data_IF_689941329960
#
_entry.id   IF_689941329960
#
_cell.length_a   1.000
_cell.length_b   1.000
_cell.length_c   1.000
_cell.angle_alpha   90.00
_cell.angle_beta   90.00
_cell.angle_gamma   90.00
#
_symmetry.space_group_name_H-M   'P 1'
#
loop_
_entity.id
_entity.type
_entity.pdbx_description
1 polymer ?
#
# COMPACT_ATOMS: atom_id res chain seq x y z
N UNK A 1 -58.99 -16.96 -28.62
CA UNK A 1 -58.20 -16.33 -27.21
C UNK A 1 -56.77 -16.19 -27.78
N UNK A 2 -56.17 -14.88 -27.95
CA UNK A 2 -55.19 -15.02 -27.84
C UNK A 2 -54.94 -14.00 -26.49
N UNK A 3 -53.39 -14.74 -25.64
CA UNK A 3 -52.87 -14.23 -24.75
C UNK A 3 -51.68 -13.84 -24.92
N UNK A 4 -51.80 -11.86 -24.66
CA UNK A 4 -50.23 -11.18 -24.95
C UNK A 4 -49.05 -11.53 -24.41
N UNK A 5 -48.02 -12.29 -24.69
CA UNK A 5 -47.03 -12.35 -23.81
C UNK A 5 -46.28 -10.50 -23.80
N UNK A 6 -46.31 -10.13 -22.47
CA UNK A 6 -45.83 -9.18 -22.32
C UNK A 6 -44.07 -9.53 -22.01
N UNK A 7 -43.53 -8.91 -23.04
CA UNK A 7 -42.58 -7.95 -23.25
C UNK A 7 -41.57 -7.15 -22.15
N UNK A 8 -41.12 -7.57 -20.85
CA UNK A 8 -40.89 -6.62 -20.12
C UNK A 8 -39.07 -6.25 -21.39
N UNK A 9 -39.15 -5.03 -21.07
CA UNK A 9 -37.93 -4.92 -22.03
C UNK A 9 -36.64 -5.12 -21.30
N UNK A 10 -35.77 -5.97 -22.14
CA UNK A 10 -34.15 -6.05 -21.33
C UNK A 10 -33.09 -4.89 -21.89
N UNK A 11 -33.69 -3.95 -21.92
CA UNK A 11 -33.01 -2.53 -22.28
C UNK A 11 -32.66 -2.05 -21.25
N UNK A 12 -33.51 -1.70 -20.10
CA UNK A 12 -33.10 -0.93 -19.18
C UNK A 12 -32.46 -1.53 -17.37
N UNK A 13 -32.43 -2.76 -17.53
CA UNK A 13 -31.30 -3.26 -17.14
C UNK A 13 -29.82 -3.41 -17.19
N UNK A 14 -29.43 -3.58 -18.83
CA UNK A 14 -27.93 -3.17 -19.10
C UNK A 14 -27.55 -1.76 -19.05
N UNK A 15 -28.74 -0.86 -19.44
CA UNK A 15 -28.01 0.25 -18.97
C UNK A 15 -28.15 0.82 -17.37
N UNK A 16 -28.53 0.49 -16.39
CA UNK A 16 -28.64 0.37 -15.10
C UNK A 16 -27.35 0.40 -14.72
N UNK A 17 -27.19 -1.40 -15.01
CA UNK A 17 -25.54 -2.15 -15.21
C UNK A 17 -24.44 -0.96 -15.88
N UNK A 18 -24.49 -0.54 -16.78
CA UNK A 18 -23.65 0.52 -17.37
C UNK A 18 -23.28 1.58 -16.69
N UNK A 19 -23.88 2.78 -15.92
CA UNK A 19 -24.35 3.91 -15.36
C UNK A 19 -23.59 3.85 -13.91
N UNK A 20 -23.95 2.34 -13.19
CA UNK A 20 -23.11 2.12 -12.15
C UNK A 20 -21.99 2.18 -12.07
N UNK A 21 -21.82 1.43 -13.31
CA UNK A 21 -19.94 0.89 -13.45
C UNK A 21 -19.10 2.17 -13.42
N UNK A 22 -19.82 3.03 -14.51
CA UNK A 22 -19.03 4.08 -14.98
C UNK A 22 -18.51 4.70 -13.59
N UNK A 23 -20.08 5.44 -12.80
CA UNK A 23 -19.72 5.59 -11.61
C UNK A 23 -18.58 5.35 -10.32
N UNK A 24 -18.76 3.97 -10.39
CA UNK A 24 -17.72 3.34 -9.66
C UNK A 24 -16.12 3.43 -10.08
N UNK A 25 -15.85 3.88 -11.36
CA UNK A 25 -14.93 4.13 -11.84
C UNK A 25 -14.43 5.27 -11.80
N UNK A 26 -15.19 6.25 -11.75
CA UNK A 26 -14.96 7.84 -12.09
C UNK A 26 -14.47 8.28 -10.10
N UNK A 27 -15.60 7.51 -9.26
CA UNK A 27 -15.53 7.79 -7.74
C UNK A 27 -14.04 7.25 -7.57
N UNK A 28 -13.79 5.94 -8.07
CA UNK A 28 -12.37 5.53 -8.13
C UNK A 28 -11.08 6.24 -7.79
N UNK A 29 -11.39 6.61 -9.72
CA UNK A 29 -9.60 7.32 -10.12
C UNK A 29 -10.13 8.65 -9.71
N UNK A 30 -10.92 9.46 -9.09
CA UNK A 30 -10.98 11.00 -8.67
C UNK A 30 -9.98 11.03 -6.85
N UNK A 31 -11.14 9.39 -6.45
CA UNK A 31 -9.79 9.47 -5.30
C UNK A 31 -8.92 9.06 -5.33
N UNK A 32 -8.25 8.28 -6.08
CA UNK A 32 -6.67 7.89 -6.41
C UNK A 32 -6.06 9.17 -6.73
N UNK A 33 -6.64 10.05 -7.95
CA UNK A 33 -6.03 11.47 -8.18
C UNK A 33 -6.03 12.04 -7.25
N UNK A 34 -6.65 12.58 -6.25
CA UNK A 34 -6.78 12.99 -5.19
C UNK A 34 -5.51 12.94 -4.54
N UNK A 35 -5.88 11.48 -3.68
CA UNK A 35 -4.84 10.64 -2.85
C UNK A 35 -3.39 10.56 -3.64
N UNK A 36 -3.02 10.39 -4.60
CA UNK A 36 -1.83 10.90 -5.41
C UNK A 36 -1.48 12.27 -5.45
N UNK A 37 -2.01 13.08 -5.66
CA UNK A 37 -1.68 14.84 -5.85
C UNK A 37 -1.64 15.08 -4.37
N UNK A 38 -2.40 14.77 -3.49
CA UNK A 38 -1.89 14.88 -2.15
C UNK A 38 -0.50 14.69 -1.37
N UNK A 39 -0.27 13.55 -2.44
CA UNK A 39 0.73 12.59 -1.57
C UNK A 39 2.25 13.12 -2.08
N UNK A 40 2.08 13.41 -3.63
CA UNK A 40 3.11 14.04 -3.94
C UNK A 40 3.32 15.66 -3.26
N UNK A 41 2.52 16.28 -3.02
CA UNK A 41 2.41 17.02 -2.09
C UNK A 41 2.93 17.60 -0.49
N UNK A 42 2.84 16.39 -0.14
CA UNK A 42 2.78 16.17 1.06
C UNK A 42 4.38 15.77 0.92
N UNK A 43 4.93 14.91 -0.04
CA UNK A 43 6.44 14.13 0.27
C UNK A 43 7.13 15.19 -0.42
N UNK A 44 6.84 15.50 -1.61
CA UNK A 44 7.96 16.62 -2.14
C UNK A 44 8.79 18.02 -0.95
N UNK A 45 9.60 18.40 -1.45
CA UNK A 45 9.95 19.11 -0.93
C UNK A 45 10.28 20.93 -0.88
N UNK A 46 8.58 20.54 -0.76
CA UNK A 46 7.68 22.01 -1.08
C UNK A 46 7.63 23.11 0.42
N UNK A 47 8.63 23.77 0.81
CA UNK A 47 8.56 24.77 1.81
C UNK A 47 7.76 25.62 0.96
N UNK A 48 6.31 25.70 1.41
CA UNK A 48 5.26 26.74 0.99
C UNK A 48 3.76 26.62 2.03
N UNK A 49 3.56 27.46 1.99
CA UNK A 49 2.21 27.61 3.24
C UNK A 49 1.39 27.40 2.19
N UNK A 50 0.88 28.10 1.49
CA UNK A 50 0.07 27.49 0.05
C UNK A 50 -0.32 25.96 -0.20
N UNK A 51 0.96 25.42 0.15
CA UNK A 51 0.79 23.74 -0.18
C UNK A 51 0.51 23.51 1.13
N UNK A 52 0.58 23.53 2.38
CA UNK A 52 -0.08 22.94 3.47
C UNK A 52 -1.53 23.29 3.66
N UNK A 53 -1.74 24.61 2.93
CA UNK A 53 -3.00 24.93 2.88
C UNK A 53 -4.03 23.85 2.04
N UNK A 54 -3.24 23.76 0.73
CA UNK A 54 -4.01 23.08 -0.41
C UNK A 54 -4.19 21.48 0.15
N UNK A 55 -3.04 20.94 0.99
CA UNK A 55 -2.97 19.52 1.96
C UNK A 55 -4.04 19.35 2.74
N UNK A 56 -4.46 20.54 3.68
CA UNK A 56 -5.54 20.32 4.64
C UNK A 56 -7.01 20.50 3.50
N UNK A 57 -7.21 21.22 2.40
CA UNK A 57 -8.55 20.99 1.66
C UNK A 57 -8.48 19.83 1.24
N UNK A 58 -7.43 19.29 0.18
CA UNK A 58 -7.75 17.60 -0.18
C UNK A 58 -7.77 16.69 0.60
N UNK A 59 -7.54 17.09 1.94
CA UNK A 59 -7.94 15.73 3.29
C UNK A 59 -9.35 16.16 3.54
N UNK A 60 -9.41 17.29 3.29
CA UNK A 60 -10.93 17.36 3.45
C UNK A 60 -11.76 17.01 2.75
N UNK A 61 -11.54 16.75 1.47
CA UNK A 61 -12.27 16.25 0.56
C UNK A 61 -12.24 15.00 0.49
N UNK A 62 -10.72 14.57 0.73
CA UNK A 62 -10.89 12.60 1.44
C UNK A 62 -12.08 12.32 2.18
N UNK A 63 -12.07 13.05 3.59
CA UNK A 63 -12.96 12.78 4.21
C UNK A 63 -14.45 12.22 3.46
N UNK A 64 -14.64 13.41 2.89
CA UNK A 64 -16.05 13.27 1.75
C UNK A 64 -16.27 11.92 1.60
N UNK A 65 -15.25 11.31 0.53
CA UNK A 65 -15.36 10.17 0.34
C UNK A 65 -14.93 8.89 1.21
N UNK A 66 -14.64 9.39 2.46
CA UNK A 66 -14.70 8.27 3.52
C UNK A 66 -15.98 8.13 4.19
N UNK A 67 -17.01 9.14 4.26
CA UNK A 67 -18.18 9.33 4.18
C UNK A 67 -19.15 8.34 3.25
N UNK A 68 -18.78 9.11 1.77
CA UNK A 68 -19.28 8.07 1.19
C UNK A 68 -19.13 6.50 1.08
N UNK A 69 -17.95 6.27 1.29
CA UNK A 69 -17.56 5.12 1.33
C UNK A 69 -18.35 4.00 2.32
N UNK A 70 -18.31 5.02 3.38
CA UNK A 70 -19.70 4.52 4.46
C UNK A 70 -20.80 4.21 4.17
N UNK A 71 -21.44 5.01 3.59
CA UNK A 71 -22.68 4.85 3.07
C UNK A 71 -23.25 3.94 2.37
N UNK A 72 -22.09 3.41 1.36
CA UNK A 72 -22.28 2.57 0.10
C UNK A 72 -21.68 1.06 0.76
N UNK A 73 -21.48 1.10 1.96
CA UNK A 73 -20.51 -0.32 2.56
C UNK A 73 -21.34 -1.22 2.99
N UNK A 74 -21.75 -2.67 3.16
CA UNK A 74 -21.90 -3.41 3.41
C UNK A 74 -21.73 -3.99 5.13
N UNK A 75 -22.98 -4.03 6.06
CA UNK A 75 -22.71 -3.82 7.07
C UNK A 75 -20.76 -4.36 7.92
N UNK A 76 -20.61 -5.39 7.28
CA UNK A 76 -19.07 -5.82 7.52
C UNK A 76 -18.16 -4.64 7.36
N UNK A 77 -18.47 -4.38 6.45
CA UNK A 77 -17.07 -3.29 6.09
C UNK A 77 -17.80 -1.90 7.14
N UNK A 78 -18.96 -1.41 6.78
CA UNK A 78 -19.35 -0.54 8.35
C UNK A 78 -18.84 -0.80 9.32
N UNK A 79 -18.74 -2.27 10.15
CA UNK A 79 -18.19 -2.59 11.23
C UNK A 79 -17.41 -2.02 11.26
N UNK A 80 -16.29 -2.64 10.44
CA UNK A 80 -14.62 -2.67 10.31
C UNK A 80 -14.10 -0.64 10.17
N UNK A 81 -15.06 0.16 8.95
CA UNK A 81 -14.30 1.03 8.97
C UNK A 81 -14.89 2.35 9.76
N UNK A 82 -16.30 1.52 10.38
CA UNK A 82 -17.51 2.68 12.17
C UNK A 82 -16.05 2.16 13.15
N UNK A 83 -15.83 1.23 12.95
CA UNK A 83 -14.52 1.33 14.30
C UNK A 83 -13.71 1.35 14.16
N UNK A 84 -12.50 1.76 13.14
CA UNK A 84 -11.12 2.50 12.70
C UNK A 84 -11.69 4.05 12.71
N UNK A 85 -12.58 4.28 12.80
CA UNK A 85 -13.31 5.56 12.42
C UNK A 85 -13.07 6.05 14.26
N UNK A 86 -13.82 5.13 14.74
CA UNK A 86 -13.88 5.49 16.51
C UNK A 86 -12.55 5.28 16.70
N UNK A 87 -12.02 4.92 16.88
CA UNK A 87 -10.55 4.73 17.34
C UNK A 87 -9.54 5.74 16.77
N UNK A 88 -9.64 5.77 15.58
CA UNK A 88 -8.93 7.24 15.32
C UNK A 88 -9.77 8.70 15.98
N UNK A 89 -10.99 8.91 16.04
CA UNK A 89 -11.35 10.04 16.60
C UNK A 89 -11.23 10.05 18.03
N UNK A 90 -10.76 9.43 18.53
CA UNK A 90 -10.26 8.70 20.37
C UNK A 90 -8.53 9.25 20.15
N UNK A 91 -8.35 9.04 19.50
CA UNK A 91 -6.66 9.10 19.65
C UNK A 91 -6.40 10.55 18.77
N UNK A 92 -6.70 11.03 18.08
CA UNK A 92 -7.29 12.72 18.23
C UNK A 92 -7.54 13.37 19.35
N UNK A 93 -8.78 12.96 19.66
CA UNK A 93 -9.24 13.59 20.98
C UNK A 93 -8.45 13.81 22.35
N UNK A 94 -7.87 12.67 22.26
CA UNK A 94 -6.57 12.36 23.49
C UNK A 94 -5.27 12.70 22.79
N UNK A 95 -5.14 13.39 22.14
CA UNK A 95 -3.95 14.15 21.75
C UNK A 95 -2.56 12.92 21.18
N UNK A 96 -3.06 11.87 20.74
CA UNK A 96 -2.33 10.80 20.53
C UNK A 96 -1.67 10.81 19.18
N UNK A 97 -2.05 11.55 18.32
CA UNK A 97 -1.52 12.06 16.81
C UNK A 97 -3.03 11.42 15.80
N UNK A 98 -2.38 11.44 14.56
CA UNK A 98 -3.73 11.20 13.76
C UNK A 98 -2.88 10.29 12.47
N UNK A 99 -2.05 9.12 13.43
CA UNK A 99 -1.77 7.99 12.91
C UNK A 99 -2.68 6.89 11.96
N UNK A 100 -3.73 6.86 12.58
CA UNK A 100 -4.54 6.22 12.26
C UNK A 100 -5.53 6.57 11.12
N UNK A 101 -5.49 7.93 10.40
CA UNK A 101 -5.83 8.26 9.67
C UNK A 101 -5.29 7.99 8.18
N UNK A 102 -4.27 7.43 7.89
CA UNK A 102 -4.04 6.72 6.99
C UNK A 102 -4.36 5.23 6.92
N UNK A 103 -5.09 4.70 8.09
CA UNK A 103 -5.34 3.00 7.55
C UNK A 103 -6.85 3.11 6.84
N UNK A 104 -7.99 4.58 7.85
CA UNK A 104 -9.22 4.85 7.66
C UNK A 104 -9.60 5.13 5.87
N UNK A 105 -8.42 5.62 5.50
CA UNK A 105 -8.62 5.60 3.77
C UNK A 105 -8.55 4.95 2.94
N UNK A 106 -7.61 4.52 3.60
CA UNK A 106 -7.53 2.52 2.97
C UNK A 106 -8.31 1.93 3.09
N UNK A 107 -9.19 1.53 3.96
CA UNK A 107 -10.46 0.81 4.27
C UNK A 107 -11.42 1.86 2.93
N UNK A 108 -11.45 3.18 3.01
CA UNK A 108 -12.17 3.98 1.93
C UNK A 108 -12.48 3.12 0.48
N UNK A 109 -10.55 3.59 0.30
CA UNK A 109 -10.51 3.11 -0.69
C UNK A 109 -11.18 1.82 -1.31
N UNK A 110 -10.47 0.04 -0.37
CA UNK A 110 -10.67 -0.35 -0.81
C UNK A 110 -12.51 -0.70 -0.97
N UNK A 111 -13.45 -0.11 -0.33
CA UNK A 111 -14.68 -0.60 -0.13
C UNK A 111 -15.07 0.70 -1.54
N UNK A 112 -14.59 1.47 -1.73
CA UNK A 112 -15.15 2.27 -3.22
C UNK A 112 -14.29 1.47 -4.62
N UNK A 113 -13.47 0.59 -4.15
CA UNK A 113 -12.61 -0.02 -4.97
C UNK A 113 -13.92 -1.20 -5.48
N UNK A 114 -14.77 -0.89 -6.58
CA UNK A 114 -15.85 -1.79 -6.86
C UNK A 114 -15.79 -2.65 -8.16
N UNK A 115 -15.16 -2.28 -8.57
CA UNK A 115 -14.24 -2.67 -10.33
C UNK A 115 -13.19 -3.74 -10.52
N UNK A 116 -14.04 -4.74 -11.41
CA UNK A 116 -12.95 -5.94 -11.75
C UNK A 116 -11.35 -5.60 -11.69
N UNK A 117 -10.36 -6.39 -11.04
CA UNK A 117 -9.25 -6.15 -10.46
C UNK A 117 -8.33 -5.85 -12.02
N UNK A 118 -8.20 -5.87 -13.03
CA UNK A 118 -7.88 -5.36 -14.07
C UNK A 118 -8.05 -3.99 -14.78
N UNK A 119 -9.19 -3.54 -14.36
CA UNK A 119 -9.66 -1.91 -14.16
C UNK A 119 -8.96 -1.45 -12.98
N UNK A 120 -8.95 -1.97 -12.04
CA UNK A 120 -8.61 -1.08 -10.55
C UNK A 120 -7.60 -1.43 -11.05
N UNK A 121 -6.88 -1.89 -11.39
CA UNK A 121 -5.35 -1.58 -11.73
C UNK A 121 -4.49 -0.61 -12.51
N UNK A 122 -5.50 -0.46 -13.88
CA UNK A 122 -5.45 0.42 -14.40
C UNK A 122 -5.72 1.78 -14.33
N UNK A 123 -6.68 1.76 -13.36
CA UNK A 123 -7.23 3.13 -13.24
C UNK A 123 -6.16 3.46 -11.70
N UNK A 124 -5.88 2.59 -11.40
CA UNK A 124 -4.64 2.78 -10.20
C UNK A 124 -3.28 3.84 -11.01
N UNK A 125 -3.11 2.81 -12.10
CA UNK A 125 -1.64 3.68 -13.05
C UNK A 125 -1.91 4.81 -13.83
N UNK A 126 -2.79 5.02 -14.19
CA UNK A 126 -3.32 6.34 -14.95
C UNK A 126 -3.72 7.37 -13.41
N UNK A 127 -4.18 7.21 -12.70
CA UNK A 127 -4.33 8.19 -11.57
C UNK A 127 -2.94 8.31 -10.78
N UNK A 128 -1.82 7.30 -10.96
CA UNK A 128 -0.54 7.32 -10.42
C UNK A 128 -0.15 8.45 -11.38
N UNK A 129 0.05 7.96 -12.71
CA UNK A 129 0.60 9.22 -13.60
C UNK A 129 0.48 10.12 -14.01
N UNK A 130 -1.08 10.13 -14.10
CA UNK A 130 -1.71 11.86 -14.10
C UNK A 130 -1.06 12.85 -13.16
N UNK A 131 -0.98 12.05 -11.83
CA UNK A 131 -1.03 12.89 -10.68
C UNK A 131 0.54 13.02 -10.84
N UNK A 132 1.67 12.34 -11.32
CA UNK A 132 3.20 12.82 -11.23
C UNK A 132 3.15 13.79 -12.60
N UNK A 133 2.38 13.53 -13.29
CA UNK A 133 2.00 14.67 -14.55
C UNK A 133 2.10 16.05 -14.15
N UNK A 134 1.15 16.13 -12.93
CA UNK A 134 -0.22 16.95 -12.52
C UNK A 134 1.55 18.10 -11.53
N UNK A 135 2.19 17.05 -10.73
CA UNK A 135 2.73 17.37 -9.65
C UNK A 135 4.21 17.25 -9.58
N UNK A 136 4.63 16.48 -9.95
CA UNK A 136 5.81 16.25 -10.04
C UNK A 136 6.85 16.57 -11.28
N UNK A 137 5.86 16.59 -12.43
CA UNK A 137 6.68 16.98 -13.48
C UNK A 137 7.60 18.47 -13.71
N UNK A 138 5.63 18.95 -13.43
CA UNK A 138 6.30 21.02 -12.65
C UNK A 138 7.10 20.89 -11.96
N UNK A 139 7.04 20.77 -11.10
CA UNK A 139 7.77 20.71 -10.01
C UNK A 139 9.35 19.74 -10.18
N UNK A 140 9.85 19.66 -10.95
CA UNK A 140 10.99 19.11 -11.78
C UNK A 140 11.19 20.45 -12.40
N UNK A 141 10.43 20.29 -13.24
CA UNK A 141 11.20 22.09 -13.87
C UNK A 141 11.56 23.33 -12.74
N UNK A 142 11.37 22.91 -11.31
CA UNK A 142 11.34 24.80 -10.28
C UNK A 142 12.23 24.00 -9.63
N UNK A 143 12.63 22.94 -9.30
CA UNK A 143 13.34 22.34 -7.97
C UNK A 143 14.98 22.98 -8.23
N UNK A 144 15.52 23.43 -7.17
CA UNK A 144 17.10 23.46 -7.51
C UNK A 144 17.90 22.68 -7.35
N UNK A 145 17.42 21.15 -6.82
CA UNK A 145 18.23 20.09 -6.34
C UNK A 145 17.02 18.97 -6.64
N UNK A 146 17.63 17.31 -7.65
CA UNK A 146 16.91 16.71 -7.63
C UNK A 146 17.90 15.36 -6.81
N UNK A 147 18.65 15.84 -6.02
CA UNK A 147 19.28 14.94 -4.77
C UNK A 147 19.37 15.20 -3.85
N UNK A 148 18.84 14.20 -2.52
CA UNK A 148 18.96 14.41 -1.21
C UNK A 148 20.60 14.03 -0.57
N UNK A 149 21.39 14.84 -0.05
CA UNK A 149 22.78 14.88 0.29
C UNK A 149 22.49 13.59 1.84
N UNK A 150 22.90 12.35 0.97
CA UNK A 150 22.58 11.32 2.66
C UNK A 150 24.43 11.16 2.86
N UNK A 151 24.48 11.14 4.34
CA UNK A 151 25.51 11.27 5.31
C UNK A 151 26.38 9.88 4.49
N UNK A 152 25.71 9.23 4.39
CA UNK A 152 26.26 7.75 4.46
C UNK A 152 26.38 7.08 3.02
N UNK A 153 25.37 7.93 1.87
CA UNK A 153 25.52 7.59 0.44
C UNK A 153 26.06 8.23 -0.37
N UNK A 154 26.28 9.56 0.08
CA UNK A 154 26.53 10.97 -1.04
C UNK A 154 25.33 11.24 -1.76
N UNK A 155 25.03 11.39 -2.56
CA UNK A 155 23.95 11.93 -3.42
C UNK A 155 22.88 10.75 -3.97
N UNK A 156 21.50 11.07 -3.28
CA UNK A 156 20.71 9.68 -3.42
C UNK A 156 20.22 11.33 -4.47
N UNK A 157 19.31 10.24 -5.57
CA UNK A 157 18.39 10.53 -6.34
C UNK A 157 17.12 10.42 -5.20
N UNK A 158 16.38 11.52 -5.17
CA UNK A 158 15.31 11.86 -4.98
C UNK A 158 13.89 12.49 -5.89
N UNK A 159 14.39 13.07 -6.66
CA UNK A 159 13.66 14.08 -8.49
C UNK A 159 12.33 14.86 -7.25
N UNK A 160 12.92 15.55 -6.36
CA UNK A 160 12.24 16.32 -5.54
C UNK A 160 11.00 15.72 -4.50
N UNK A 161 11.32 14.65 -4.45
CA UNK A 161 10.68 14.16 -2.61
C UNK A 161 11.83 14.34 -2.03
N UNK A 162 11.16 14.82 -0.64
CA UNK A 162 11.98 14.74 0.49
C UNK A 162 12.95 13.79 0.99
N UNK A 163 12.00 12.11 1.17
CA UNK A 163 13.37 10.95 1.38
C UNK A 163 13.10 10.34 -0.49
N UNK A 164 14.31 9.87 -0.61
CA UNK A 164 14.70 8.91 -1.49
C UNK A 164 14.12 7.37 -1.21
N UNK A 165 13.51 7.05 -0.50
CA UNK A 165 13.01 5.84 -0.25
C UNK A 165 11.51 6.22 -0.25
N UNK A 166 10.89 7.22 0.13
CA UNK A 166 9.52 7.48 -0.69
C UNK A 166 9.42 7.30 -2.13
N UNK A 167 10.15 7.86 -2.87
CA UNK A 167 10.40 8.33 -4.30
C UNK A 167 10.70 6.34 -4.64
N UNK A 168 11.36 5.15 -4.23
CA UNK A 168 11.48 4.53 -4.33
C UNK A 168 10.41 3.17 -4.14
N UNK A 169 9.68 3.83 -3.03
CA UNK A 169 8.53 3.09 -2.56
C UNK A 169 7.12 3.20 -3.62
N UNK A 170 7.33 4.28 -4.69
CA UNK A 170 5.77 4.58 -5.60
C UNK A 170 6.62 4.04 -6.76
N UNK A 171 7.86 3.87 -7.74
CA UNK A 171 8.58 3.26 -8.22
C UNK A 171 8.21 1.80 -8.17
N UNK A 172 8.22 1.21 -6.99
CA UNK A 172 8.06 0.01 -6.57
C UNK A 172 6.60 -0.50 -6.52
N UNK A 173 5.06 0.22 -6.01
CA UNK A 173 3.91 0.32 -6.00
C UNK A 173 2.95 0.05 -7.83
N UNK A 174 3.85 0.91 -8.67
CA UNK A 174 3.94 0.96 -9.80
C UNK A 174 4.45 -0.11 -10.80
N UNK A 175 5.45 -0.55 -10.80
CA UNK A 175 6.35 -1.74 -11.09
C UNK A 175 5.77 -2.89 -10.81
N UNK A 176 4.94 -3.21 -9.50
CA UNK A 176 4.61 -4.30 -9.55
C UNK A 176 2.66 -4.10 -9.74
N UNK A 177 2.03 -3.06 -10.03
CA UNK A 177 0.28 -3.15 -10.59
C UNK A 177 0.78 -3.44 -11.91
N UNK A 178 2.34 -2.77 -12.57
CA UNK A 178 2.26 -2.60 -14.15
C UNK A 178 2.51 -3.94 -14.36
N UNK A 179 3.23 -5.17 -13.72
CA UNK A 179 3.86 -6.30 -13.68
C UNK A 179 2.32 -7.37 -13.62
N UNK A 180 1.42 -6.77 -12.54
CA UNK A 180 -0.25 -7.37 -12.31
C UNK A 180 -1.26 -7.38 -13.53
N UNK A 181 -1.39 -6.54 -14.00
CA UNK A 181 -1.65 -5.99 -14.92
C UNK A 181 -1.61 -6.48 -16.68
N UNK A 182 0.31 -7.11 -16.93
CA UNK A 182 0.42 -7.68 -17.67
C UNK A 182 0.29 -9.19 -17.71
N UNK A 183 0.91 -9.96 -16.03
CA UNK A 183 0.48 -11.08 -16.08
C UNK A 183 -0.91 -11.40 -16.19
N UNK A 184 -1.96 -10.71 -16.28
CA UNK A 184 -3.43 -10.31 -17.04
C UNK A 184 -3.84 -10.49 -18.23
N UNK A 185 -2.68 -9.66 -18.88
CA UNK A 185 -3.38 -9.31 -20.21
C UNK A 185 -3.19 -10.39 -20.97
N UNK A 186 -4.11 -10.80 -22.32
CA UNK A 186 -4.36 -11.80 -23.43
C UNK A 186 -2.84 -11.54 -24.34
N UNK A 187 -2.14 -11.68 -23.93
CA UNK A 187 -0.76 -11.18 -24.42
C UNK A 187 0.18 -12.37 -24.61
N UNK A 188 0.88 -12.78 -25.75
CA UNK A 188 1.65 -13.98 -25.73
C UNK A 188 2.85 -14.10 -24.62
N UNK A 189 3.37 -14.77 -24.18
CA UNK A 189 4.18 -15.28 -22.86
C UNK A 189 5.37 -14.53 -23.17
N UNK A 190 5.83 -14.59 -24.70
CA UNK A 190 7.21 -13.70 -24.83
C UNK A 190 7.26 -12.26 -25.15
N UNK A 191 5.58 -12.15 -25.64
CA UNK A 191 5.58 -10.69 -25.26
C UNK A 191 5.47 -10.03 -23.79
N UNK A 192 5.14 -10.46 -23.33
CA UNK A 192 4.86 -10.31 -21.91
C UNK A 192 6.02 -10.31 -21.14
N UNK A 193 7.24 -11.38 -21.38
CA UNK A 193 8.42 -11.22 -21.03
C UNK A 193 9.49 -10.22 -21.12
N UNK A 194 8.80 -9.57 -22.71
CA UNK A 194 9.83 -8.42 -23.53
C UNK A 194 9.17 -7.34 -22.53
N UNK A 195 7.80 -6.71 -22.56
CA UNK A 195 7.22 -5.78 -21.62
C UNK A 195 7.95 -5.92 -20.43
N UNK A 196 7.94 -6.76 -19.71
CA UNK A 196 8.71 -6.93 -18.30
C UNK A 196 10.19 -6.26 -17.96
N UNK A 197 10.76 -6.84 -19.56
CA UNK A 197 12.10 -6.44 -19.37
C UNK A 197 12.31 -5.26 -19.72
N UNK A 198 11.27 -3.97 -20.52
CA UNK A 198 11.54 -3.00 -20.80
C UNK A 198 10.83 -2.14 -19.15
N UNK A 199 10.09 -2.56 -18.98
CA UNK A 199 9.70 -2.00 -17.62
C UNK A 199 10.42 -1.91 -16.68
N UNK A 200 11.52 -2.96 -16.37
CA UNK A 200 12.84 -3.24 -15.77
C UNK A 200 13.56 -1.98 -15.74
N UNK A 201 14.25 -2.57 -17.39
CA UNK A 201 15.11 -1.27 -18.04
C UNK A 201 14.92 0.00 -17.67
N UNK A 202 13.62 0.47 -17.84
CA UNK A 202 13.11 1.96 -17.42
C UNK A 202 13.11 2.48 -15.69
N UNK A 203 12.70 1.57 -14.78
CA UNK A 203 12.54 1.72 -13.65
C UNK A 203 13.46 1.47 -12.67
N UNK A 204 14.43 0.53 -12.71
CA UNK A 204 15.35 -0.19 -12.09
C UNK A 204 16.44 1.35 -12.15
N UNK A 205 16.76 1.26 -12.95
CA UNK A 205 18.43 2.67 -13.13
C UNK A 205 17.60 3.13 -12.34
N UNK A 206 16.33 4.14 -11.99
CA UNK A 206 15.84 5.22 -11.33
C UNK A 206 15.84 4.58 -9.56
N UNK A 207 15.63 3.26 -9.61
CA UNK A 207 15.83 2.54 -8.01
C UNK A 207 17.30 2.69 -7.49
N UNK A 208 17.94 2.20 -8.50
CA UNK A 208 19.29 2.20 -8.20
C UNK A 208 19.92 3.43 -7.73
N UNK A 209 19.52 4.50 -8.22
CA UNK A 209 20.08 6.10 -8.14
C UNK A 209 19.51 6.51 -6.31
N UNK A 210 17.72 6.03 -6.36
CA UNK A 210 17.26 6.58 -5.09
C UNK A 210 18.44 5.60 -4.09
N UNK A 211 19.17 5.18 -4.40
CA UNK A 211 20.07 4.45 -3.06
C UNK A 211 19.15 3.16 -2.31
N UNK A 212 17.94 3.56 -2.16
CA UNK A 212 16.84 2.30 -1.37
C UNK A 212 16.98 1.25 -1.58
N UNK A 213 18.10 0.35 -1.10
CA UNK A 213 18.47 -1.01 -1.18
C UNK A 213 17.23 -2.30 -1.01
N UNK A 214 16.27 -1.98 -0.07
CA UNK A 214 15.45 -2.46 0.25
C UNK A 214 14.62 -2.48 -1.30
N UNK A 215 14.01 -1.21 -1.57
CA UNK A 215 13.31 -1.46 -2.91
C UNK A 215 13.85 -1.94 -4.03
N UNK A 216 15.16 -1.64 -4.36
CA UNK A 216 15.78 -2.33 -5.59
C UNK A 216 15.95 -3.95 -5.44
N UNK A 217 16.18 -4.20 -4.31
CA UNK A 217 16.18 -6.01 -4.01
C UNK A 217 14.99 -6.68 -4.47
N UNK A 218 13.66 -6.02 -3.80
CA UNK A 218 12.11 -6.73 -3.86
C UNK A 218 11.87 -6.39 -4.91
N UNK A 219 12.06 -4.73 -6.18
CA UNK A 219 11.85 -4.89 -7.54
C UNK A 219 12.78 -5.88 -8.07
N UNK A 220 13.54 -6.50 -8.22
CA UNK A 220 14.60 -7.57 -8.86
C UNK A 220 13.56 -8.66 -8.45
N UNK A 221 13.39 -9.01 -7.46
CA UNK A 221 13.13 -9.97 -6.97
C UNK A 221 11.34 -10.03 -7.41
N UNK A 222 10.86 -9.18 -7.88
CA UNK A 222 9.58 -9.09 -8.42
C UNK A 222 9.80 -9.34 -10.02
N UNK A 223 10.46 -8.97 -10.84
CA UNK A 223 11.09 -9.30 -11.77
C UNK A 223 11.63 -10.12 -12.29
N UNK A 224 12.58 -11.47 -11.18
CA UNK A 224 12.59 -12.59 -11.52
C UNK A 224 11.56 -13.61 -10.86
N UNK A 225 10.89 -13.41 -10.42
CA UNK A 225 9.20 -13.91 -10.26
C UNK A 225 7.84 -13.77 -11.16
N UNK A 226 8.30 -12.67 -12.05
CA UNK A 226 7.30 -12.66 -13.08
C UNK A 226 7.51 -13.43 -14.18
N UNK A 227 9.21 -13.78 -14.42
CA UNK A 227 9.57 -14.85 -15.19
C UNK A 227 9.45 -16.27 -15.03
N UNK A 228 9.33 -16.48 -13.25
CA UNK A 228 10.27 -18.04 -12.79
C UNK A 228 8.40 -18.60 -12.19
N UNK A 229 7.53 -17.22 -12.06
CA UNK A 229 6.33 -18.04 -11.23
C UNK A 229 5.68 -19.13 -12.06
N UNK A 230 5.43 -18.65 -13.55
CA UNK A 230 4.74 -19.79 -14.26
C UNK A 230 5.81 -21.08 -14.89
N UNK A 231 6.63 -21.11 -14.61
CA UNK A 231 7.33 -22.07 -14.73
C UNK A 231 7.49 -23.11 -13.01
N UNK A 232 7.44 -22.63 -12.16
CA UNK A 232 6.75 -23.06 -10.65
C UNK A 232 6.00 -23.37 -10.33
N UNK A 233 5.86 -24.73 -9.96
CA UNK A 233 4.23 -25.55 -9.22
C UNK A 233 4.40 -24.70 -8.05
N UNK A 234 4.73 -23.96 -7.52
CA UNK A 234 5.52 -23.60 -6.04
C UNK A 234 4.25 -21.99 -6.19
N UNK A 235 3.41 -21.86 -5.33
CA UNK A 235 3.37 -20.51 -4.93
C UNK A 235 2.69 -20.21 -3.56
N UNK A 236 2.94 -18.63 -2.99
CA UNK A 236 2.70 -19.32 -1.25
C UNK A 236 1.28 -19.39 -1.49
N UNK A 237 0.71 -20.05 -0.29
CA UNK A 237 -0.58 -20.13 -0.03
C UNK A 237 -0.82 -19.32 1.56
N UNK A 238 -2.58 -19.39 2.07
CA UNK A 238 -2.32 -18.51 3.35
C UNK A 238 -1.52 -18.94 4.36
N UNK A 239 -1.41 -20.15 4.24
CA UNK A 239 -0.55 -20.26 5.48
C UNK A 239 0.93 -20.43 5.73
N UNK A 240 1.31 -19.89 4.49
CA UNK A 240 2.94 -19.60 4.03
C UNK A 240 2.85 -18.41 4.71
N UNK A 241 1.81 -17.25 4.10
CA UNK A 241 2.06 -15.87 4.04
C UNK A 241 1.41 -15.76 5.46
N UNK A 242 0.83 -16.37 6.33
CA UNK A 242 0.80 -15.93 7.73
C UNK A 242 1.74 -16.26 8.72
N UNK A 243 2.55 -17.06 8.07
CA UNK A 243 3.41 -17.46 9.00
C UNK A 243 4.48 -16.48 8.98
N UNK A 244 4.91 -16.39 7.15
CA UNK A 244 6.14 -15.27 7.25
C UNK A 244 5.69 -14.07 7.58
N UNK A 245 4.57 -13.84 7.71
CA UNK A 245 4.13 -12.14 8.84
C UNK A 245 4.45 -12.69 9.96
N UNK A 246 3.92 -13.57 10.81
CA UNK A 246 4.05 -13.72 12.26
C UNK A 246 5.93 -13.70 12.24
N UNK A 247 6.41 -14.36 11.68
CA UNK A 247 8.04 -14.57 11.53
C UNK A 247 8.42 -13.45 11.59
N UNK A 248 8.40 -12.64 11.04
CA UNK A 248 8.98 -11.26 10.49
C UNK A 248 8.58 -10.57 11.94
N UNK A 249 7.25 -10.13 12.53
CA UNK A 249 7.08 -9.63 13.45
C UNK A 249 7.75 -10.13 14.69
N UNK A 250 8.00 -11.36 15.10
CA UNK A 250 8.71 -12.09 16.11
C UNK A 250 9.89 -11.57 15.60
N UNK A 251 10.75 -11.77 14.77
CA UNK A 251 12.39 -11.25 14.52
C UNK A 251 12.24 -9.64 15.12
N UNK A 252 11.78 -9.02 14.25
CA UNK A 252 11.70 -7.50 14.86
C UNK A 252 11.85 -7.24 16.50
N UNK A 253 10.63 -8.04 17.13
CA UNK A 253 10.21 -8.08 18.25
C UNK A 253 11.32 -8.59 19.56
N UNK A 254 11.88 -9.78 18.78
CA UNK A 254 12.89 -10.51 19.39
C UNK A 254 14.52 -9.75 19.36
N UNK A 255 14.75 -8.89 18.31
CA UNK A 255 16.05 -8.04 18.08
C UNK A 255 15.98 -6.94 18.97
N UNK A 256 14.84 -6.59 19.05
CA UNK A 256 14.59 -5.73 19.98
C UNK A 256 14.94 -5.55 21.65
N UNK A 257 13.95 -6.74 21.87
CA UNK A 257 13.76 -7.75 23.22
C UNK A 257 15.56 -7.53 23.60
N UNK A 258 15.91 -8.20 23.01
CA UNK A 258 17.55 -8.80 23.43
C UNK A 258 18.50 -8.10 23.23
N UNK A 259 18.39 -6.74 22.21
CA UNK A 259 19.52 -5.72 22.09
C UNK A 259 20.51 -5.53 23.05
N UNK A 260 21.67 -5.79 22.81
CA UNK A 260 22.93 -5.70 23.52
C UNK A 260 22.96 -7.17 24.72
N UNK A 261 22.31 -8.23 24.30
CA UNK A 261 22.73 -9.73 24.35
C UNK A 261 23.92 -10.02 24.16
N UNK A 262 24.37 -9.40 22.94
CA UNK A 262 25.46 -10.20 21.95
C UNK A 262 25.79 -9.31 20.93
N UNK A 263 26.96 -8.27 21.34
CA UNK A 263 27.43 -7.44 21.19
C UNK A 263 27.74 -7.52 19.78
N UNK A 264 28.41 -8.30 19.23
CA UNK A 264 29.15 -8.60 17.91
C UNK A 264 27.83 -9.12 16.75
N UNK A 265 26.76 -9.57 17.15
CA UNK A 265 25.97 -9.94 16.13
C UNK A 265 24.66 -8.58 16.23
N UNK A 266 24.45 -7.90 17.33
CA UNK A 266 24.06 -6.69 17.14
C UNK A 266 24.14 -5.40 16.59
N UNK A 267 25.87 -5.20 16.63
CA UNK A 267 26.42 -4.44 15.67
C UNK A 267 26.19 -4.79 14.21
N UNK A 268 26.20 -6.19 13.62
CA UNK A 268 26.15 -6.63 12.38
C UNK A 268 24.28 -6.66 11.52
N UNK A 269 23.43 -7.12 12.59
CA UNK A 269 22.00 -6.75 12.29
C UNK A 269 21.87 -5.39 12.28
N UNK A 270 22.13 -4.33 13.14
CA UNK A 270 22.27 -3.07 13.52
C UNK A 270 22.45 -2.39 11.74
N UNK A 271 23.91 -2.64 11.73
CA UNK A 271 24.48 -2.26 10.15
C UNK A 271 23.91 -2.76 9.36
N UNK A 272 23.45 -3.69 9.13
CA UNK A 272 22.44 -4.38 7.99
C UNK A 272 21.14 -3.54 7.67
N UNK A 273 20.27 -3.44 9.15
CA UNK A 273 19.58 -2.63 9.04
C UNK A 273 19.50 -1.54 9.39
N UNK A 274 20.71 -0.71 9.37
CA UNK A 274 20.97 0.32 8.85
C UNK A 274 20.92 1.38 10.60
N UNK A 275 20.34 0.83 11.30
CA UNK A 275 20.06 1.61 12.88
C UNK A 275 19.24 0.90 12.90
N UNK A 276 18.14 0.47 12.42
CA UNK A 276 16.56 0.23 13.11
C UNK A 276 16.40 -0.58 14.50
N UNK A 277 17.31 -1.33 14.76
CA UNK A 277 17.11 -2.42 15.77
C UNK A 277 17.28 -1.48 16.72
N UNK A 278 18.80 -0.67 16.67
CA UNK A 278 19.29 0.22 17.93
C UNK A 278 17.90 1.94 18.32
N UNK A 279 17.42 2.30 17.45
CA UNK A 279 16.11 3.34 17.66
C UNK A 279 15.13 2.74 17.95
N UNK A 280 14.70 1.69 17.78
CA UNK A 280 13.13 0.55 17.56
C UNK A 280 13.78 0.30 19.50
N UNK A 281 15.21 -0.36 20.04
CA UNK A 281 15.17 -0.27 21.18
C UNK A 281 15.30 0.91 21.93
N UNK A 282 15.86 2.17 21.78
CA UNK A 282 15.90 3.45 22.67
C UNK A 282 14.45 3.61 22.46
N UNK A 283 13.54 3.65 22.03
CA UNK A 283 12.16 3.92 22.09
C UNK A 283 11.16 2.74 23.07
N UNK A 284 11.95 1.61 22.93
CA UNK A 284 11.44 0.47 24.14
C UNK A 284 11.59 0.59 25.04
N UNK A 285 12.70 0.76 25.33
CA UNK A 285 13.45 1.77 26.63
C UNK A 285 12.93 2.76 27.33
N UNK A 286 12.78 3.71 26.88
CA UNK A 286 11.86 4.76 26.94
C UNK A 286 10.06 4.97 26.95
N UNK A 287 9.71 4.22 26.02
CA UNK A 287 8.31 3.39 26.17
C UNK A 287 7.46 2.83 27.17
N UNK A 288 8.49 1.55 27.35
CA UNK A 288 8.32 0.50 27.82
C UNK A 288 7.58 -0.11 26.45
N UNK A 289 6.19 -1.14 26.49
CA UNK A 289 5.30 -2.12 26.02
C UNK A 289 4.27 -0.72 25.44
N UNK A 290 3.86 -1.20 23.99
CA UNK A 290 2.84 -0.43 23.49
C UNK A 290 1.75 -0.23 24.29
N UNK A 291 0.92 0.90 24.26
CA UNK A 291 -0.46 1.16 24.86
C UNK A 291 -1.15 0.48 24.52
N UNK A 292 -1.81 -0.39 24.92
CA UNK A 292 -2.85 -1.32 24.55
C UNK A 292 -4.52 -0.60 23.67
N UNK A 293 -4.70 0.50 23.69
CA UNK A 293 -5.46 1.29 23.45
C UNK A 293 -5.34 2.24 22.55
N UNK A 294 -4.53 3.21 22.77
CA UNK A 294 -4.27 4.05 22.09
C UNK A 294 -2.79 4.42 21.11
N UNK A 295 -2.54 5.09 20.41
CA UNK A 295 -1.52 5.24 19.94
C UNK A 295 -0.55 6.37 20.40
N UNK A 296 0.67 6.38 20.16
CA UNK A 296 1.70 7.95 20.37
C UNK A 296 2.27 8.33 19.57
N UNK A 297 2.63 9.23 19.67
CA UNK A 297 3.70 10.15 18.77
C UNK A 297 5.48 9.32 18.92
N UNK A 298 5.34 8.86 17.91
CA UNK A 298 7.27 8.20 17.97
C UNK A 298 7.92 9.02 17.09
N UNK A 299 7.89 9.89 16.73
CA UNK A 299 8.45 11.25 15.83
C UNK A 299 9.91 11.50 16.53
N UNK A 300 10.11 11.71 17.81
CA UNK A 300 11.09 11.74 18.23
C UNK A 300 12.37 10.31 18.44
N UNK A 301 12.33 9.37 17.94
CA UNK A 301 12.43 8.35 18.19
C UNK A 301 12.42 7.64 16.30
N UNK A 302 12.32 8.53 15.18
CA UNK A 302 12.84 8.33 14.18
C UNK A 302 14.18 8.46 13.89
N UNK A 303 14.93 7.47 13.02
CA UNK A 303 14.01 6.67 12.05
C UNK A 303 13.61 5.13 12.62
N UNK A 304 12.24 4.87 13.39
CA UNK A 304 11.70 3.44 13.77
C UNK A 304 11.11 3.25 12.26
N UNK A 305 11.44 2.52 11.48
CA UNK A 305 11.15 2.02 10.51
C UNK A 305 10.58 0.56 10.50
N UNK A 306 10.76 -0.08 11.46
CA UNK A 306 10.10 -1.49 11.83
C UNK A 306 8.90 -1.53 12.37
N UNK A 307 8.39 -2.10 11.55
CA UNK A 307 6.67 -2.30 11.53
C UNK A 307 5.95 -2.23 12.44
N UNK A 308 6.69 -3.49 13.29
CA UNK A 308 5.99 -3.93 14.22
C UNK A 308 6.22 -2.73 15.65
N UNK A 309 6.96 -1.97 15.81
CA UNK A 309 7.25 -0.77 16.41
C UNK A 309 6.30 0.02 15.72
N UNK A 310 6.58 0.60 14.46
CA UNK A 310 5.94 1.66 14.37
C UNK A 310 4.14 1.50 14.32
N UNK A 311 3.59 0.17 14.02
CA UNK A 311 2.37 -0.01 14.01
C UNK A 311 1.69 0.02 15.91
N UNK A 312 2.41 -0.87 16.32
CA UNK A 312 1.95 -0.87 17.90
C UNK A 312 2.02 0.65 18.77
N UNK A 313 3.10 0.99 18.49
CA UNK A 313 3.67 2.20 19.43
C UNK A 313 2.45 3.69 18.52
N UNK A 314 2.15 3.61 17.16
CA UNK A 314 1.36 4.65 16.76
C UNK A 314 0.29 4.45 16.26
N UNK A 315 -0.66 3.26 16.60
CA UNK A 315 -2.12 3.04 16.53
C UNK A 315 -2.26 2.11 17.70
N UNK A 316 -1.69 1.34 18.65
CA UNK A 316 -2.00 1.13 20.28
C UNK A 316 -2.17 -0.42 19.56
N UNK A 317 -2.26 -1.23 20.53
CA UNK A 317 -1.74 -2.53 20.13
C UNK A 317 -3.30 -3.63 19.57
N UNK A 318 -4.17 -2.76 20.68
CA UNK A 318 -6.17 -3.36 19.99
C UNK A 318 -6.08 -3.32 18.30
N UNK A 319 -5.72 -1.96 17.84
CA UNK A 319 -5.74 -1.62 16.32
C UNK A 319 -5.08 -2.23 15.41
N UNK A 320 -3.65 -2.60 15.73
CA UNK A 320 -2.29 -2.81 15.18
C UNK A 320 -3.27 -4.40 15.48
N UNK A 321 -3.58 -5.33 16.74
CA UNK A 321 -3.82 -6.87 16.68
C UNK A 321 -4.98 -6.75 15.32
N UNK A 322 -6.20 -5.85 15.49
CA UNK A 322 -7.25 -5.99 14.63
C UNK A 322 -6.91 -5.94 13.06
N UNK A 323 -6.20 -4.54 12.98
CA UNK A 323 -5.33 -4.65 11.33
C UNK A 323 -5.35 -5.86 10.68
N UNK A 324 -3.80 -6.33 12.06
CA UNK A 324 -2.89 -8.07 11.41
C UNK A 324 -4.28 -8.74 11.18
N UNK A 325 -5.30 -9.08 12.05
CA UNK A 325 -6.49 -10.47 11.91
C UNK A 325 -7.04 -10.12 10.47
N UNK A 326 -7.84 -8.82 10.37
CA UNK A 326 -8.15 -8.34 9.23
C UNK A 326 -7.38 -9.02 7.79
N UNK A 327 -6.47 -8.61 7.88
CA UNK A 327 -5.26 -9.08 6.59
C UNK A 327 -4.94 -10.88 6.81
N UNK A 328 -4.91 -10.85 7.93
CA UNK A 328 -4.92 -12.83 8.01
C UNK A 328 -5.95 -13.65 7.18
N UNK A 329 -7.65 -12.77 7.45
CA UNK A 329 -8.50 -13.40 6.83
C UNK A 329 -8.71 -12.85 5.42
N UNK A 330 -8.19 -11.73 5.03
CA UNK A 330 -7.73 -11.38 3.71
C UNK A 330 -6.85 -12.40 2.87
N UNK A 331 -6.41 -13.02 3.59
CA UNK A 331 -5.04 -14.12 2.62
C UNK A 331 -5.71 -15.06 2.34
N UNK A 332 -7.28 -15.98 2.77
CA UNK A 332 -7.98 -16.74 2.37
C UNK A 332 -8.22 -16.32 0.87
N UNK A 333 -7.99 -15.07 0.60
CA UNK A 333 -8.30 -14.80 -1.14
C UNK A 333 -7.28 -15.30 -1.92
N UNK A 334 -6.05 -15.57 -1.32
CA UNK A 334 -4.86 -15.93 -2.44
C UNK A 334 -5.32 -16.99 -3.37
N UNK A 335 -6.21 -17.89 -2.85
CA UNK A 335 -6.95 -18.92 -3.49
C UNK A 335 -7.21 -18.37 -5.10
N UNK A 336 -7.67 -17.57 -4.84
CA UNK A 336 -8.54 -16.76 -6.24
C UNK A 336 -7.37 -16.37 -7.47
N UNK A 337 -6.07 -15.64 -6.97
CA UNK A 337 -5.04 -15.18 -7.38
C UNK A 337 -4.21 -16.00 -8.26
N UNK A 338 -3.82 -15.51 -9.46
CA UNK A 338 -2.28 -16.23 -10.05
C UNK A 338 -1.24 -16.50 -9.53
N UNK A 339 -0.67 -17.24 -9.66
CA UNK A 339 0.72 -17.99 -9.16
C UNK A 339 1.63 -16.99 -9.14
N UNK A 340 1.67 -15.70 -9.77
CA UNK A 340 2.61 -14.59 -10.00
C UNK A 340 2.00 -13.57 -8.70
N UNK A 341 0.62 -13.38 -8.91
CA UNK A 341 -0.13 -12.36 -8.19
C UNK A 341 0.19 -12.93 -6.62
N UNK A 342 0.15 -14.28 -6.09
CA UNK A 342 0.65 -14.64 -4.85
C UNK A 342 1.65 -14.15 -4.35
N UNK A 343 2.78 -14.35 -5.60
CA UNK A 343 4.10 -14.09 -5.17
C UNK A 343 4.17 -12.43 -4.76
N UNK A 344 3.62 -11.89 -5.38
CA UNK A 344 3.41 -10.17 -5.11
C UNK A 344 3.00 -9.97 -4.11
N UNK A 345 1.87 -10.51 -3.54
CA UNK A 345 1.38 -10.73 -1.86
C UNK A 345 2.48 -10.92 -0.85
N UNK A 346 3.29 -12.19 -1.20
CA UNK A 346 4.66 -12.70 -0.19
C UNK A 346 5.71 -12.29 -0.62
N UNK A 347 5.96 -10.89 -1.36
CA UNK A 347 7.09 -9.92 -1.77
C UNK A 347 6.77 -8.51 -1.11
N UNK A 348 5.64 -8.59 -1.10
CA UNK A 348 4.81 -7.32 -0.70
C UNK A 348 4.91 -7.43 1.14
N UNK A 349 4.51 -8.61 1.46
CA UNK A 349 4.87 -8.60 2.96
C UNK A 349 6.21 -8.74 3.40
N UNK A 350 7.55 -8.87 2.23
CA UNK A 350 8.65 -8.76 3.25
C UNK A 350 9.04 -7.21 3.45
N UNK A 351 7.63 -6.61 2.70
CA UNK A 351 8.53 -5.01 3.04
C UNK A 351 8.27 -4.32 4.62
N UNK A 352 7.17 -5.51 5.21
CA UNK A 352 7.20 -4.97 6.56
C UNK A 352 8.52 -5.33 7.36
N UNK A 353 9.51 -6.12 7.15
CA UNK A 353 10.55 -6.02 7.80
C UNK A 353 11.82 -4.58 7.77
N UNK A 354 11.11 -4.11 6.96
CA UNK A 354 12.08 -2.31 7.01
C UNK A 354 11.24 -1.11 6.75
N UNK A 355 9.80 -1.35 6.36
CA UNK A 355 8.80 -0.30 6.54
C UNK A 355 7.60 -0.13 6.63
N UNK A 356 6.73 0.70 7.26
CA UNK A 356 5.53 1.26 7.67
C UNK A 356 4.34 0.61 7.13
N UNK A 357 4.66 -0.55 6.48
CA UNK A 357 3.91 -1.27 5.02
C UNK A 357 2.39 -1.29 5.11
N UNK A 358 1.99 -1.15 6.65
CA UNK A 358 0.28 -1.40 6.12
C UNK A 358 -0.18 0.05 6.56
N UNK A 359 0.58 1.33 6.66
CA UNK A 359 0.00 2.52 7.55
C UNK A 359 -0.49 3.25 5.75
N UNK A 360 0.01 2.79 4.87
CA UNK A 360 -0.95 3.34 3.13
C UNK A 360 -1.08 2.78 2.22
N UNK A 361 -1.84 1.56 2.71
CA UNK A 361 -2.70 0.77 2.42
C UNK A 361 -3.44 1.15 0.92
N UNK A 362 -3.43 2.61 0.10
CA UNK A 362 -3.57 2.62 -0.83
C UNK A 362 -2.30 2.38 -1.78
N UNK A 363 -1.19 2.36 -1.13
CA UNK A 363 -0.23 2.02 -2.05
C UNK A 363 0.24 0.41 -2.07
N UNK A 364 -0.58 -0.30 -1.21
CA UNK A 364 -0.49 -1.69 -0.61
C UNK A 364 -0.98 -2.39 -1.79
N UNK A 365 -0.45 -2.63 -2.81
CA UNK A 365 -1.07 -3.60 -3.77
C UNK A 365 -1.39 -4.85 -3.60
N UNK A 366 -0.96 -5.61 -2.25
CA UNK A 366 -1.02 -6.57 -1.90
C UNK A 366 -2.79 -6.41 -1.36
N UNK A 367 -3.18 -5.48 -0.91
CA UNK A 367 -4.55 -5.49 0.09
C UNK A 367 -5.49 -5.68 -1.32
N UNK A 368 -5.58 -4.71 -1.94
CA UNK A 368 -6.24 -4.59 -3.23
C UNK A 368 -6.05 -5.80 -4.10
N UNK A 369 -5.49 -6.80 -4.07
CA UNK A 369 -5.23 -7.60 -4.96
C UNK A 369 -6.36 -8.47 -4.07
N UNK A 370 -6.20 -8.88 -2.72
CA UNK A 370 -6.65 -9.90 -1.84
C UNK A 370 -8.23 -9.26 -1.69
N UNK A 371 -8.10 -7.99 -1.33
CA UNK A 371 -9.32 -7.64 -1.30
C UNK A 371 -10.15 -7.84 -2.55
N UNK A 372 -9.94 -7.59 -4.05
CA UNK A 372 -11.05 -8.05 -5.11
C UNK A 372 -10.56 -9.06 -5.60
N UNK A 373 -9.70 -9.98 -4.87
CA UNK A 373 -9.43 -11.66 -5.79
C UNK A 373 -10.51 -12.33 -5.57
N UNK A 374 -11.32 -12.33 -4.64
CA UNK A 374 -12.57 -12.83 -4.72
C UNK A 374 -13.96 -12.48 -5.54
N UNK A 375 -13.98 -11.51 -5.57
CA UNK A 375 -15.14 -10.84 -6.35
C UNK A 375 -14.86 -11.29 -8.15
N UNK A 376 -13.84 -11.28 -8.79
CA UNK A 376 -13.35 -11.86 -9.94
C UNK A 376 -13.62 -13.23 -10.48
N UNK A 377 -13.26 -13.96 -9.31
CA UNK A 377 -14.18 -15.65 -9.25
C UNK A 377 -15.30 -15.68 -8.91
N UNK A 378 -16.22 -14.48 -8.80
CA UNK A 378 -18.00 -14.84 -9.49
C UNK A 378 -18.04 -14.81 -10.85
N UNK A 379 -17.99 -16.03 -11.43
CA UNK A 379 -18.93 -16.00 -12.53
C UNK A 379 -20.19 -16.08 -12.30
N UNK A 380 -21.17 -15.73 -13.14
CA UNK A 380 -22.53 -15.65 -12.73
C UNK A 380 -23.27 -17.59 -12.80
N UNK A 381 -23.87 -17.87 -11.79
CA UNK A 381 -24.00 -18.86 -11.25
C UNK A 381 -23.83 -19.94 -10.32
N UNK A 382 -24.33 -19.92 -9.31
CA UNK A 382 -25.10 -21.09 -9.18
C UNK A 382 -26.45 -20.98 -8.19
N UNK A 383 -27.21 -21.75 -8.61
CA UNK A 383 -28.91 -21.87 -7.90
C UNK A 383 -28.79 -21.64 -6.65
#
# INVERSE_FOLDING_TARGET
>A
MHKPISAVPRQCADQAGGSQRVIDQTVMLTFLLIFFFKTFLTSGAFDNAPIAQAVKVLNGIMLLYVGYAFTVATRREKGLLGGFILLFMLNMATGHGDYLFGVVFSIAFLILSRVDLPRAGAIFVIAYVSSAALVALPYLLYTDSFVYLDERYGNRLTLGFDNPNTLAYYLFALLAMLLCLLDRAALSRGIKNLAALLLAVMLLPILMYSYSRTYLLLALLLVALFWLAPLWRLAPGRKFCSVLLLTLLLIQFVSVLRWGANPALDALLNQALTGRIWFSWQMFQALGLPNPLFGQNIDAYKPVDFFYFALFYSAGALASLWLLWVYCRLLANLAFLSRFMRWVVAVFLLTTFTETYFLVPVFNISLLLLYRAKKDFSPLTLR
#
